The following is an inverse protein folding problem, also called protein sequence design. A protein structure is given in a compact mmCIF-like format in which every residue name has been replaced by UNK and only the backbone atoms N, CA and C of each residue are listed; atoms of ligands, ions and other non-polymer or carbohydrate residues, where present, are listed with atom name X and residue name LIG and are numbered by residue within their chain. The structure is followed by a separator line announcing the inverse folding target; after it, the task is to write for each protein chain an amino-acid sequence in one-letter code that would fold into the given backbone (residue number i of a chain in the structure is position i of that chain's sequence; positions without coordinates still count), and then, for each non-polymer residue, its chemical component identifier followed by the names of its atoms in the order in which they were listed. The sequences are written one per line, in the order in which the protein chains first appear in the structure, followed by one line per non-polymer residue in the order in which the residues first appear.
data_IF_118028503513
#
_entry.id   IF_118028503513
#
_cell.length_a   1.000
_cell.length_b   1.000
_cell.length_c   1.000
_cell.angle_alpha   90.00
_cell.angle_beta   90.00
_cell.angle_gamma   90.00
#
_symmetry.space_group_name_H-M   'P 1'
#
loop_
_entity.id
_entity.type
_entity.pdbx_description
1 polymer ?
#
# COMPACT_ATOMS: atom_id res chain seq x y z
N UNK A 1 -22.88 33.72 4.11
CA UNK A 1 -21.71 33.46 4.36
C UNK A 1 -21.51 32.05 5.06
N UNK A 2 -22.39 31.76 6.27
CA UNK A 2 -22.39 30.23 6.68
C UNK A 2 -22.16 29.30 5.38
N UNK A 3 -23.16 29.41 4.44
CA UNK A 3 -23.30 28.39 3.56
C UNK A 3 -22.18 28.32 2.24
N UNK A 4 -21.75 29.22 2.34
CA UNK A 4 -20.17 28.92 0.92
C UNK A 4 -19.28 28.65 1.51
N UNK A 5 -19.13 28.82 2.91
CA UNK A 5 -18.05 28.08 3.63
C UNK A 5 -18.26 26.08 3.62
N UNK A 6 -19.69 25.70 3.94
CA UNK A 6 -19.89 24.38 3.80
C UNK A 6 -19.36 24.13 2.69
N UNK A 7 -19.91 24.46 1.31
CA UNK A 7 -20.12 24.47 -0.16
C UNK A 7 -18.87 24.16 -0.54
N UNK A 8 -17.72 24.81 0.31
CA UNK A 8 -16.47 25.23 -0.32
C UNK A 8 -15.47 23.68 0.31
N UNK A 9 -16.06 23.28 1.94
CA UNK A 9 -15.47 22.18 2.69
C UNK A 9 -16.09 20.91 1.39
N UNK A 10 -16.92 20.93 0.92
CA UNK A 10 -17.56 19.51 0.79
C UNK A 10 -16.67 19.48 -0.84
N UNK A 11 -16.28 20.39 -1.06
CA UNK A 11 -15.49 20.50 -2.71
C UNK A 11 -14.13 19.62 -2.88
N UNK A 12 -13.77 19.71 -1.83
CA UNK A 12 -12.51 19.25 -1.83
C UNK A 12 -12.50 17.89 -0.93
N UNK A 13 -13.78 17.26 -0.49
CA UNK A 13 -13.23 16.29 0.18
C UNK A 13 -13.44 15.21 -1.26
N UNK A 14 -13.92 15.22 -2.55
CA UNK A 14 -13.39 14.49 -3.48
C UNK A 14 -12.19 14.49 -3.93
N UNK A 15 -11.33 15.50 -3.45
CA UNK A 15 -9.53 15.39 -4.23
C UNK A 15 -8.94 14.01 -3.68
N UNK A 16 -9.17 13.44 -2.22
CA UNK A 16 -8.76 12.62 -2.06
C UNK A 16 -8.69 10.98 -3.15
N UNK A 17 -7.73 10.97 -3.84
CA UNK A 17 -7.13 9.25 -4.59
C UNK A 17 -5.87 8.89 -3.87
N UNK A 18 -6.34 8.02 -3.37
CA UNK A 18 -5.21 7.21 -2.20
C UNK A 18 -4.91 5.89 -2.80
N UNK A 19 -3.92 6.06 -3.90
CA UNK A 19 -3.48 4.49 -4.05
C UNK A 19 -1.98 4.45 -4.24
N UNK A 20 -2.08 3.31 -3.52
CA UNK A 20 -0.83 3.07 -2.53
C UNK A 20 -0.62 1.30 -2.85
N UNK A 21 0.77 1.21 -2.51
CA UNK A 21 1.29 -0.40 -2.53
C UNK A 21 1.90 -0.33 -1.09
N UNK A 22 1.30 -1.71 -0.64
CA UNK A 22 2.32 -2.61 0.27
C UNK A 22 3.56 -2.94 0.24
N UNK A 23 4.97 -2.34 0.68
CA UNK A 23 5.91 -2.37 -0.19
C UNK A 23 7.05 -2.93 0.89
N UNK A 24 6.66 -2.84 2.09
CA UNK A 24 7.97 -3.17 2.89
C UNK A 24 7.41 -3.52 4.59
N UNK A 25 7.65 -4.63 5.06
CA UNK A 25 7.50 -4.79 6.82
C UNK A 25 8.82 -4.60 7.60
N UNK A 26 8.26 -4.14 8.75
CA UNK A 26 9.28 -4.12 9.76
C UNK A 26 9.38 -4.86 11.17
N UNK A 27 9.80 -6.32 11.43
CA UNK A 27 10.10 -7.10 12.80
C UNK A 27 10.59 -6.30 13.78
N UNK A 28 9.66 -6.07 14.99
CA UNK A 28 10.01 -4.86 16.23
C UNK A 28 11.07 -3.93 15.75
N UNK A 29 10.12 -3.50 14.91
CA UNK A 29 11.31 -2.17 14.27
C UNK A 29 12.47 -2.28 14.01
N UNK A 30 12.61 -3.46 13.38
CA UNK A 30 13.75 -3.60 12.51
C UNK A 30 13.22 -4.05 11.19
N UNK A 31 13.26 -2.82 9.74
CA UNK A 31 13.12 -2.95 8.47
C UNK A 31 13.61 -4.21 8.09
N UNK A 32 12.64 -5.30 7.51
CA UNK A 32 13.50 -6.51 6.64
C UNK A 32 13.90 -6.30 4.74
N UNK A 33 13.95 -4.58 4.71
CA UNK A 33 14.25 -4.48 3.34
C UNK A 33 12.90 -3.66 2.98
N UNK A 34 13.15 -2.98 1.66
CA UNK A 34 12.37 -3.04 0.91
C UNK A 34 11.94 -3.79 -0.42
N UNK A 35 10.54 -4.08 -0.37
CA UNK A 35 10.08 -5.15 -1.40
C UNK A 35 10.61 -6.60 -1.27
N UNK A 36 11.29 -6.84 -0.22
CA UNK A 36 11.63 -8.07 0.55
C UNK A 36 10.65 -9.39 0.79
N UNK A 37 10.90 -10.25 0.84
CA UNK A 37 9.55 -11.32 0.72
C UNK A 37 7.83 -10.54 0.62
N UNK A 38 7.59 -9.75 -0.49
CA UNK A 38 6.51 -9.46 -1.15
C UNK A 38 6.41 -10.05 -2.46
N UNK A 39 4.89 -9.78 -2.64
CA UNK A 39 4.79 -9.93 -3.91
C UNK A 39 3.98 -8.48 -4.37
N UNK A 40 4.48 -8.31 -5.25
CA UNK A 40 4.54 -6.56 -5.36
C UNK A 40 3.64 -6.00 -7.17
N UNK A 41 2.35 -5.46 -6.98
CA UNK A 41 2.04 -5.09 -8.33
C UNK A 41 2.89 -4.08 -9.01
N UNK A 42 2.59 -4.03 -10.57
CA UNK A 42 2.93 -2.84 -11.11
C UNK A 42 2.43 -1.55 -11.42
N UNK A 43 1.22 -1.84 -10.76
CA UNK A 43 0.27 -0.33 -10.87
C UNK A 43 -0.30 -0.37 -9.15
N UNK A 44 -0.42 1.15 -9.38
CA UNK A 44 -1.07 1.34 -7.67
C UNK A 44 -2.57 1.26 -7.75
N UNK A 45 -3.03 0.90 -8.82
CA UNK A 45 -4.78 0.85 -8.88
C UNK A 45 -5.44 -0.24 -7.83
N UNK A 46 -6.61 0.16 -7.57
CA UNK A 46 -7.10 -0.69 -6.70
C UNK A 46 -8.35 -2.01 -7.44
N UNK A 47 -8.04 -2.93 -6.65
CA UNK A 47 -8.96 -4.13 -6.74
C UNK A 47 -10.19 -3.71 -6.62
N UNK A 48 -11.06 -3.66 -7.14
CA UNK A 48 -12.70 -3.13 -7.27
C UNK A 48 -13.64 -4.16 -7.45
N UNK A 49 -13.58 -5.77 -7.61
CA UNK A 49 -14.43 -6.84 -7.67
C UNK A 49 -13.99 -7.85 -6.78
N UNK A 50 -14.90 -7.80 -5.55
CA UNK A 50 -14.44 -8.94 -4.71
C UNK A 50 -14.26 -10.05 -4.77
N UNK A 51 -14.91 -10.23 -6.02
CA UNK A 51 -14.97 -11.69 -6.32
C UNK A 51 -14.00 -12.09 -7.26
N UNK A 52 -12.90 -11.59 -7.41
CA UNK A 52 -11.65 -12.11 -8.16
C UNK A 52 -10.91 -12.24 -7.35
N UNK A 53 -9.94 -13.59 -8.18
CA UNK A 53 -9.13 -14.19 -7.37
C UNK A 53 -7.64 -13.18 -7.58
N UNK A 54 -7.59 -11.64 -8.00
CA UNK A 54 -6.87 -10.71 -7.43
C UNK A 54 -7.21 -10.20 -6.17
N UNK A 55 -7.77 -10.33 -5.26
CA UNK A 55 -8.42 -9.86 -3.98
C UNK A 55 -7.63 -10.67 -3.11
N UNK A 56 -6.57 -11.61 -3.30
CA UNK A 56 -6.11 -12.52 -2.21
C UNK A 56 -4.97 -11.46 -2.06
N UNK A 57 -4.20 -11.52 -3.23
CA UNK A 57 -2.63 -11.27 -3.27
C UNK A 57 -2.40 -10.30 -4.55
N UNK A 58 -3.32 -9.12 -4.85
CA UNK A 58 -3.58 -8.23 -6.19
C UNK A 58 -3.03 -9.20 -7.38
N UNK A 59 -3.21 -8.98 -8.43
CA UNK A 59 -2.60 -9.52 -9.65
C UNK A 59 -3.71 -8.80 -10.97
N UNK A 60 -4.08 -9.46 -12.17
CA UNK A 60 -4.87 -8.84 -12.99
C UNK A 60 -6.19 -7.65 -12.04
N UNK A 61 -6.26 -6.73 -12.69
CA UNK A 61 -6.04 -5.49 -13.71
C UNK A 61 -4.07 -5.57 -13.49
N UNK A 62 -3.76 -5.33 -12.20
CA UNK A 62 -2.45 -4.61 -11.63
C UNK A 62 -1.57 -6.10 -11.25
N UNK A 63 -0.91 -6.48 -12.74
CA UNK A 63 0.49 -7.63 -13.15
C UNK A 63 1.44 -7.37 -12.06
N UNK A 64 1.60 -8.54 -11.33
CA UNK A 64 2.83 -8.41 -10.35
C UNK A 64 3.98 -7.99 -11.30
N UNK A 65 4.85 -7.34 -10.66
CA UNK A 65 6.21 -6.90 -10.76
C UNK A 65 7.32 -7.88 -10.22
N UNK A 66 7.27 -7.65 -8.94
CA UNK A 66 7.86 -8.29 -8.16
C UNK A 66 7.70 -9.75 -7.01
N UNK A 67 8.01 -10.75 -7.67
CA UNK A 67 7.69 -11.69 -6.92
C UNK A 67 8.99 -11.97 -5.88
N UNK A 68 9.02 -11.80 -4.84
CA UNK A 68 10.13 -12.03 -3.69
C UNK A 68 10.54 -13.66 -3.49
N UNK A 69 11.80 -13.91 -3.84
CA UNK A 69 11.80 -15.40 -3.35
C UNK A 69 12.26 -15.53 -2.07
N UNK A 70 12.02 -14.65 -1.33
CA UNK A 70 12.97 -15.06 0.48
C UNK A 70 11.84 -15.04 1.05
N UNK A 71 11.56 -15.21 2.37
CA UNK A 71 10.86 -15.38 3.32
C UNK A 71 11.24 -15.34 4.82
N UNK A 72 10.48 -13.49 4.89
CA UNK A 72 11.23 -12.91 6.28
C UNK A 72 10.70 -14.11 7.50
N UNK A 73 11.88 -14.01 8.28
CA UNK A 73 11.25 -14.50 9.75
C UNK A 73 10.27 -13.57 11.10
N UNK A 74 9.54 -14.20 11.67
CA UNK A 74 8.47 -13.29 12.39
C UNK A 74 8.11 -13.98 13.64
N UNK A 75 9.27 -14.09 14.39
CA UNK A 75 8.69 -14.48 15.44
C UNK A 75 7.77 -14.86 16.46
N UNK A 76 6.99 -15.47 16.63
CA UNK A 76 5.27 -15.58 17.42
C UNK A 76 5.60 -14.44 18.84
N UNK A 77 4.54 -13.33 18.22
CA UNK A 77 4.58 -11.78 19.35
C UNK A 77 5.07 -10.90 18.98
N UNK A 78 6.01 -10.89 17.97
CA UNK A 78 6.60 -9.87 17.70
C UNK A 78 4.95 -8.89 16.92
N UNK A 79 5.91 -7.67 17.25
CA UNK A 79 5.10 -6.57 16.15
C UNK A 79 5.87 -6.58 15.04
N UNK A 80 4.55 -6.46 14.58
CA UNK A 80 5.08 -5.99 12.67
C UNK A 80 4.15 -4.76 12.08
N UNK A 81 5.14 -3.99 11.60
CA UNK A 81 4.60 -2.32 10.75
C UNK A 81 5.08 -3.14 9.63
N UNK A 82 3.75 -2.33 8.74
CA UNK A 82 3.33 -2.32 7.17
C UNK A 82 4.01 -1.16 6.95
N UNK A 83 4.83 -0.77 5.65
CA UNK A 83 5.16 0.01 5.13
C UNK A 83 4.09 0.90 3.77
N UNK A 84 3.62 1.51 3.46
CA UNK A 84 3.24 1.88 2.22
C UNK A 84 3.92 2.99 1.55
N UNK A 85 3.58 2.85 0.29
CA UNK A 85 4.46 3.93 -0.56
C UNK A 85 2.81 4.21 -1.88
N UNK A 86 2.96 5.35 -2.16
CA UNK A 86 2.24 5.71 -3.25
C UNK A 86 2.81 4.60 -4.73
N UNK A 87 4.06 4.56 -5.03
CA UNK A 87 4.45 3.76 -6.70
C UNK A 87 5.47 2.69 -5.53
N UNK A 88 5.91 2.15 -6.59
CA UNK A 88 7.48 1.29 -6.23
C UNK A 88 7.96 1.82 -6.10
N UNK A 89 8.81 3.42 -6.74
CA UNK A 89 9.57 4.11 -6.44
C UNK A 89 9.66 5.47 -5.28
N UNK A 90 8.61 4.81 -4.39
CA UNK A 90 8.50 5.81 -3.37
C UNK A 90 9.57 6.15 -2.55
N UNK A 91 10.56 7.16 -2.59
CA UNK A 91 11.44 7.17 -1.38
C UNK A 91 11.03 7.47 -0.17
N UNK A 92 11.84 7.40 1.17
CA UNK A 92 11.86 7.49 2.58
C UNK A 92 10.34 8.15 3.26
N UNK A 93 10.58 9.71 2.18
CA UNK A 93 9.43 10.46 2.70
C UNK A 93 8.34 10.34 1.54
N UNK A 94 7.93 9.40 1.19
CA UNK A 94 6.87 8.88 -0.08
C UNK A 94 6.33 7.35 0.79
N UNK A 95 6.85 6.83 1.73
CA UNK A 95 6.71 5.63 2.89
C UNK A 95 6.18 6.03 4.23
N UNK A 96 4.81 5.31 4.16
CA UNK A 96 4.07 5.23 5.22
C UNK A 96 3.91 4.36 6.30
N UNK A 97 3.46 4.26 7.45
CA UNK A 97 3.10 2.97 8.23
C UNK A 97 2.30 3.32 8.48
#
# INVERSE_FOLDING_TARGET
MKFATAAALFAVAGCASAHTIFQEISVNGVSQGNHNCMRLPSYDGPITDVSSSSMSCNGSPNALDTVSPNVCSVPAGSQVTLRWGHTLTSGSNGMYT
#
